data_IF_558752879794
#
_entry.id   IF_558752879794
#
_cell.length_a   1.000
_cell.length_b   1.000
_cell.length_c   1.000
_cell.angle_alpha   90.00
_cell.angle_beta   90.00
_cell.angle_gamma   90.00
#
_symmetry.space_group_name_H-M   'P 1'
#
loop_
_entity.id
_entity.type
_entity.pdbx_description
1 polymer ?
#
# COMPACT_ATOMS: atom_id res chain seq x y z
N UNK A 1 -20.76 0.63 5.99
CA UNK A 1 -19.37 0.49 5.50
C UNK A 1 -19.12 1.11 3.77
N UNK A 2 -19.92 0.68 3.25
CA UNK A 2 -19.92 1.49 1.75
C UNK A 2 -19.52 2.33 1.54
N UNK A 3 -20.30 3.44 2.32
CA UNK A 3 -20.32 4.77 2.16
C UNK A 3 -18.74 5.53 2.66
N UNK A 4 -18.39 4.70 4.00
CA UNK A 4 -17.16 4.85 3.97
C UNK A 4 -15.99 4.74 3.20
N UNK A 5 -16.22 3.07 2.63
CA UNK A 5 -14.75 3.06 1.47
C UNK A 5 -15.13 3.92 0.16
N UNK A 6 -16.36 3.73 -0.26
CA UNK A 6 -16.57 4.61 -1.04
C UNK A 6 -15.95 6.25 -1.33
N UNK A 7 -16.51 6.70 0.39
CA UNK A 7 -16.38 8.29 0.07
C UNK A 7 -14.39 8.56 0.24
N UNK A 8 -13.52 7.09 0.98
CA UNK A 8 -12.09 7.20 0.86
C UNK A 8 -11.55 7.02 -0.62
N UNK A 9 -12.33 5.95 -1.91
CA UNK A 9 -12.34 5.79 -3.07
C UNK A 9 -12.40 7.06 -3.28
N UNK A 10 -13.24 7.85 -3.54
CA UNK A 10 -13.64 9.30 -4.13
C UNK A 10 -12.82 10.48 -3.57
N UNK A 11 -12.31 10.34 -2.52
CA UNK A 11 -11.55 11.15 -2.13
C UNK A 11 -9.84 11.47 -2.93
N UNK A 12 -9.09 9.65 -3.35
CA UNK A 12 -8.64 9.67 -3.55
C UNK A 12 -8.47 9.95 -5.02
N UNK A 13 -9.25 9.16 -5.99
CA UNK A 13 -9.98 9.77 -7.19
C UNK A 13 -9.80 11.16 -7.41
N UNK A 14 -9.96 11.83 -6.41
CA UNK A 14 -10.01 13.71 -6.58
C UNK A 14 -8.62 13.74 -6.26
N UNK A 15 -7.59 12.94 -6.58
CA UNK A 15 -6.52 13.72 -5.92
C UNK A 15 -5.84 14.15 -4.38
N UNK A 16 -6.88 13.91 -3.75
CA UNK A 16 -6.77 13.88 -1.96
C UNK A 16 -5.54 12.81 -1.20
N UNK A 17 -4.72 13.97 -0.53
CA UNK A 17 -4.49 12.47 0.26
C UNK A 17 -4.04 12.89 1.90
N UNK A 18 -5.34 13.63 2.45
CA UNK A 18 -5.38 13.82 3.77
C UNK A 18 -7.11 13.89 3.82
N UNK A 19 -7.58 13.18 5.05
CA UNK A 19 -8.53 13.06 5.72
C UNK A 19 -9.93 14.36 5.65
N UNK A 20 -9.27 15.91 6.13
CA UNK A 20 -9.72 17.38 5.69
C UNK A 20 -10.40 17.18 4.37
N UNK A 21 -9.74 16.77 3.59
CA UNK A 21 -9.87 17.50 1.89
C UNK A 21 -11.27 16.40 1.73
N UNK A 22 -12.30 15.25 2.54
CA UNK A 22 -13.35 14.60 2.69
C UNK A 22 -13.97 15.73 2.13
N UNK A 23 -14.13 17.04 2.69
CA UNK A 23 -15.29 17.86 2.82
C UNK A 23 -15.55 18.85 1.19
N UNK A 24 -14.39 18.82 0.45
CA UNK A 24 -14.22 19.25 -0.83
C UNK A 24 -15.39 18.40 -1.53
N UNK A 25 -15.39 17.34 -1.18
CA UNK A 25 -16.12 16.38 -2.25
C UNK A 25 -17.66 15.99 -1.43
N UNK A 26 -17.82 16.28 -0.20
CA UNK A 26 -19.11 16.44 0.31
C UNK A 26 -20.50 16.78 -0.34
N UNK A 27 -20.47 18.11 -1.66
CA UNK A 27 -21.80 18.32 -2.24
C UNK A 27 -22.36 17.23 -2.96
N UNK A 28 -20.95 16.52 -3.62
CA UNK A 28 -20.91 15.72 -4.96
C UNK A 28 -22.29 14.73 -4.81
N UNK A 29 -23.56 14.88 -5.56
CA UNK A 29 -24.46 14.14 -5.38
C UNK A 29 -24.04 12.09 -6.87
N UNK A 30 -23.32 12.68 -7.38
CA UNK A 30 -23.56 12.28 -8.47
C UNK A 30 -22.33 10.75 -8.61
N UNK A 31 -21.34 11.40 -7.92
CA UNK A 31 -20.34 9.94 -8.40
C UNK A 31 -20.78 9.45 -7.04
N UNK A 32 -21.08 9.18 -5.64
CA UNK A 32 -21.34 8.38 -4.50
C UNK A 32 -22.89 7.58 -5.26
N UNK A 33 -23.77 8.45 -5.71
CA UNK A 33 -25.11 7.34 -6.59
C UNK A 33 -24.29 6.30 -7.69
N UNK A 34 -23.35 6.57 -8.36
CA UNK A 34 -23.07 5.71 -9.40
C UNK A 34 -21.61 4.36 -8.30
N UNK A 35 -21.43 4.97 -7.29
CA UNK A 35 -21.15 3.89 -6.69
C UNK A 35 -21.78 3.17 -5.57
N UNK A 36 -23.26 3.54 -5.91
CA UNK A 36 -24.30 2.48 -4.71
C UNK A 36 -24.50 3.30 -3.68
N UNK A 37 -23.73 4.37 -3.53
CA UNK A 37 -23.18 4.94 -1.93
C UNK A 37 -24.80 5.73 -1.72
N UNK A 38 -25.19 6.16 -0.17
CA UNK A 38 -26.17 6.64 -0.08
C UNK A 38 -25.76 8.44 0.11
N UNK A 39 -24.33 8.85 0.12
CA UNK A 39 -23.46 10.19 -0.52
C UNK A 39 -22.51 9.73 0.53
N UNK A 40 -21.42 10.94 0.43
CA UNK A 40 -20.14 10.74 0.56
C UNK A 40 -20.34 11.58 2.75
N UNK A 41 -19.90 10.48 2.99
CA UNK A 41 -19.40 10.53 4.35
C UNK A 41 -18.51 11.03 4.81
N UNK A 42 -18.80 11.84 6.40
CA UNK A 42 -17.89 13.03 6.95
C UNK A 42 -16.68 12.92 7.33
N UNK A 43 -15.51 13.18 7.40
CA UNK A 43 -14.27 12.86 7.60
C UNK A 43 -14.10 12.04 8.90
N UNK A 44 -14.87 12.52 9.76
CA UNK A 44 -14.93 12.17 11.27
C UNK A 44 -15.33 10.50 11.18
N UNK A 45 -16.71 10.45 10.49
CA UNK A 45 -17.25 8.99 9.54
C UNK A 45 -16.48 7.96 9.15
N UNK A 46 -16.17 8.37 8.05
CA UNK A 46 -14.38 7.81 7.55
C UNK A 46 -13.53 7.36 8.68
N UNK A 47 -12.78 8.05 9.28
CA UNK A 47 -12.22 7.86 10.36
C UNK A 47 -12.55 6.85 10.99
N UNK A 48 -14.04 7.15 12.00
CA UNK A 48 -14.08 6.47 13.30
C UNK A 48 -14.89 5.16 11.94
N UNK A 49 -14.78 4.74 11.09
CA UNK A 49 -15.02 3.66 10.34
C UNK A 49 -13.60 2.62 10.58
N UNK A 50 -12.91 3.68 9.54
CA UNK A 50 -11.78 3.12 9.35
C UNK A 50 -10.83 2.22 11.03
N UNK A 51 -11.11 2.89 11.95
CA UNK A 51 -10.57 2.53 12.95
C UNK A 51 -11.33 1.48 13.07
N UNK A 52 -12.79 1.32 12.93
CA UNK A 52 -13.62 -0.17 13.61
C UNK A 52 -13.42 -1.06 12.45
N UNK A 53 -13.09 -1.01 11.76
CA UNK A 53 -12.46 -2.13 10.77
C UNK A 53 -11.11 -3.29 11.37
N UNK A 54 -11.78 -4.12 11.14
CA UNK A 54 -10.46 -5.26 11.71
C UNK A 54 -9.22 -5.28 10.09
N UNK A 55 -8.37 -5.37 10.58
CA UNK A 55 -6.81 -4.73 9.93
C UNK A 55 -6.59 -6.26 9.23
N UNK A 56 -6.59 -7.63 9.79
CA UNK A 56 -6.40 -8.61 9.05
C UNK A 56 -7.16 -9.09 8.04
N UNK A 57 -8.87 -8.72 7.88
CA UNK A 57 -9.69 -9.07 7.26
C UNK A 57 -9.83 -7.76 6.02
N UNK A 58 -9.25 -6.51 6.79
CA UNK A 58 -9.06 -4.93 5.88
C UNK A 58 -8.18 -5.96 4.35
N UNK A 59 -7.44 -6.10 5.04
CA UNK A 59 -5.86 -6.33 4.41
C UNK A 59 -6.79 -7.51 3.41
N UNK A 60 -6.10 -8.92 3.74
CA UNK A 60 -7.12 -10.19 2.94
C UNK A 60 -8.09 -9.72 1.80
N UNK A 61 -8.82 -8.39 2.25
CA UNK A 61 -10.14 -7.72 1.54
C UNK A 61 -9.29 -7.11 0.36
N UNK A 62 -8.38 -6.24 0.40
CA UNK A 62 -7.81 -5.61 -0.34
C UNK A 62 -6.94 -6.14 -1.15
N UNK A 63 -5.82 -7.13 -0.83
CA UNK A 63 -5.09 -8.21 -1.54
C UNK A 63 -5.86 -8.72 -1.98
N UNK A 64 -6.82 -9.09 -2.05
CA UNK A 64 -8.11 -9.70 -2.78
C UNK A 64 -7.93 -9.00 -4.38
N UNK A 65 -8.49 -7.86 -4.13
CA UNK A 65 -8.81 -6.74 -4.82
C UNK A 65 -7.70 -6.01 -5.89
N UNK A 66 -6.88 -6.10 -5.12
CA UNK A 66 -5.75 -5.84 -5.97
C UNK A 66 -4.94 -6.83 -6.99
N UNK A 67 -5.15 -8.09 -6.44
CA UNK A 67 -4.99 -9.39 -7.31
C UNK A 67 -5.47 -9.50 -8.14
N UNK A 68 -6.77 -9.15 -7.96
CA UNK A 68 -8.03 -9.16 -9.64
C UNK A 68 -7.66 -8.01 -10.16
N UNK A 69 -7.14 -7.07 -9.51
CA UNK A 69 -6.73 -5.64 -10.89
C UNK A 69 -5.70 -6.09 -11.78
N UNK A 70 -4.41 -6.87 -10.89
CA UNK A 70 -3.37 -7.05 -12.05
C UNK A 70 -2.97 -8.13 -12.35
N UNK A 71 -3.55 -9.05 -11.86
CA UNK A 71 -3.55 -10.59 -12.17
C UNK A 71 -3.16 -10.82 -13.93
N UNK A 72 -4.46 -10.14 -14.56
CA UNK A 72 -4.14 -10.25 -16.04
C UNK A 72 -3.59 -9.47 -16.70
N UNK A 73 -3.07 -8.49 -16.33
CA UNK A 73 -1.58 -7.84 -16.47
C UNK A 73 -0.18 -8.63 -16.42
N UNK A 74 -0.19 -9.41 -15.99
CA UNK A 74 0.99 -10.02 -15.76
C UNK A 74 1.39 -11.17 -16.61
N UNK A 75 0.33 -11.51 -17.71
CA UNK A 75 1.03 -12.58 -18.74
C UNK A 75 1.99 -12.51 -19.55
N UNK A 76 2.44 -10.92 -20.05
CA UNK A 76 3.92 -10.81 -20.95
C UNK A 76 4.90 -10.62 -19.61
N UNK A 77 6.52 -10.64 -20.24
CA UNK A 77 7.56 -11.03 -19.12
C UNK A 77 7.64 -9.71 -18.73
N UNK A 78 7.70 -9.53 -17.59
CA UNK A 78 7.66 -8.12 -16.60
C UNK A 78 8.36 -7.89 -15.17
N UNK A 79 9.29 -6.57 -14.80
CA UNK A 79 10.23 -6.63 -13.89
C UNK A 79 9.29 -5.68 -13.10
N UNK A 80 9.27 -6.71 -11.64
CA UNK A 80 8.87 -6.81 -9.92
C UNK A 80 9.96 -5.51 -9.97
N UNK A 81 9.72 -4.14 -9.19
CA UNK A 81 9.81 -3.36 -8.69
C UNK A 81 10.24 -3.06 -7.43
N UNK A 82 10.98 -2.82 -6.13
CA UNK A 82 11.14 -2.93 -4.98
C UNK A 82 11.18 -1.83 -4.14
N UNK A 83 10.51 -0.69 -3.86
CA UNK A 83 11.49 0.05 -3.00
C UNK A 83 11.10 0.49 -1.73
N UNK A 84 11.46 1.18 -0.85
CA UNK A 84 11.25 1.65 0.50
C UNK A 84 11.78 2.75 1.11
N UNK A 85 10.30 3.53 1.00
CA UNK A 85 9.59 4.97 1.68
C UNK A 85 9.61 4.67 3.09
N UNK A 86 10.78 5.69 3.66
CA UNK A 86 9.99 6.19 5.33
C UNK A 86 9.81 7.38 5.08
N UNK A 87 8.22 7.53 5.74
CA UNK A 87 7.35 8.49 6.44
C UNK A 87 7.33 9.36 7.65
N UNK A 88 8.02 10.34 7.79
CA UNK A 88 7.84 10.95 9.20
C UNK A 88 6.48 11.21 9.33
N UNK A 89 6.59 10.80 10.52
CA UNK A 89 5.05 10.96 11.53
C UNK A 89 4.84 12.03 12.28
N UNK A 90 3.01 13.50 12.45
CA UNK A 90 3.83 13.79 13.55
C UNK A 90 2.45 14.17 14.64
N UNK A 91 1.94 13.02 14.84
CA UNK A 91 1.07 12.60 15.66
C UNK A 91 1.38 11.07 16.72
N UNK A 92 0.40 10.40 17.25
CA UNK A 92 0.57 8.91 17.69
C UNK A 92 0.04 7.72 16.96
N UNK A 93 0.51 8.01 15.66
CA UNK A 93 -0.01 6.77 14.75
C UNK A 93 0.97 5.69 15.91
N UNK A 94 -0.01 4.72 16.08
CA UNK A 94 0.23 2.93 16.08
C UNK A 94 0.92 2.63 15.22
N UNK A 95 2.86 1.94 16.36
CA UNK A 95 3.51 2.00 15.81
C UNK A 95 4.97 2.43 15.13
N UNK A 96 4.45 3.73 15.38
CA UNK A 96 5.18 4.91 14.85
C UNK A 96 6.64 4.56 15.60
N UNK A 97 8.36 4.26 15.19
CA UNK A 97 9.15 4.27 15.52
C UNK A 97 10.46 5.16 15.02
N UNK A 98 11.50 5.60 16.25
CA UNK A 98 12.48 6.52 15.52
C UNK A 98 13.15 4.91 14.98
N UNK A 99 13.33 5.45 14.04
CA UNK A 99 14.60 4.87 12.83
C UNK A 99 15.11 5.43 11.96
N UNK A 100 15.92 4.78 10.93
CA UNK A 100 16.25 5.37 10.15
C UNK A 100 15.82 6.56 9.29
N UNK A 101 15.80 7.70 9.33
CA UNK A 101 15.15 8.75 8.57
C UNK A 101 16.04 9.93 7.72
N UNK A 102 16.59 9.93 7.35
CA UNK A 102 17.10 10.62 6.37
C UNK A 102 16.54 12.27 6.39
N UNK A 103 15.39 12.30 6.20
CA UNK A 103 14.65 13.67 6.16
C UNK A 103 14.66 14.57 7.36
N UNK A 104 14.33 13.75 8.35
CA UNK A 104 13.88 14.03 9.42
C UNK A 104 14.45 13.18 10.88
N UNK A 105 16.08 13.35 10.93
CA UNK A 105 16.53 11.75 12.22
C UNK A 105 15.99 12.38 13.51
N UNK A 106 15.92 11.24 13.85
CA UNK A 106 15.39 11.09 15.71
C UNK A 106 13.84 11.27 15.69
N UNK A 107 12.61 11.63 14.64
CA UNK A 107 12.02 11.47 14.72
C UNK A 107 10.84 9.87 14.23
N UNK A 108 9.74 9.77 14.93
CA UNK A 108 9.39 8.65 15.14
C UNK A 108 8.39 8.34 12.74
N UNK A 109 8.20 7.69 12.97
CA UNK A 109 8.27 7.27 11.05
C UNK A 109 7.31 5.81 10.96
N UNK A 110 6.60 5.20 10.23
CA UNK A 110 6.65 4.06 9.03
C UNK A 110 7.23 4.07 8.00
N UNK A 111 8.15 2.99 7.75
CA UNK A 111 8.18 2.30 6.67
C UNK A 111 7.54 1.70 6.03
N UNK A 112 7.73 1.72 4.92
CA UNK A 112 6.48 1.79 3.69
C UNK A 112 7.33 0.64 2.48
N UNK A 113 7.46 -0.50 2.20
CA UNK A 113 8.14 -1.50 0.98
C UNK A 113 6.82 -1.46 0.53
N UNK A 114 7.44 -1.25 -0.74
CA UNK A 114 6.09 -0.90 -2.38
C UNK A 114 6.87 -2.09 -3.32
N UNK A 115 5.77 -2.73 -3.54
CA UNK A 115 5.97 -3.90 -4.56
C UNK A 115 5.23 -3.03 -6.23
N UNK A 116 5.68 -3.14 -7.06
CA UNK A 116 5.17 -2.57 -8.04
C UNK A 116 5.74 -3.11 -9.47
N UNK A 117 4.69 -2.86 -10.71
CA UNK A 117 5.48 -2.89 -12.33
C UNK A 117 6.08 -1.64 -12.54
N UNK A 118 7.20 -0.93 -12.73
CA UNK A 118 7.18 0.35 -13.20
C UNK A 118 6.81 0.93 -14.09
N UNK A 119 6.95 0.04 -15.75
CA UNK A 119 6.68 0.32 -16.89
C UNK A 119 4.85 0.69 -17.17
N UNK A 120 3.65 0.00 -16.15
CA UNK A 120 2.39 -0.09 -16.42
C UNK A 120 2.09 1.23 -14.67
N UNK A 121 2.95 1.21 -14.05
CA UNK A 121 2.67 2.04 -12.74
C UNK A 121 1.52 1.45 -12.24
N UNK A 122 1.59 -0.03 -11.93
CA UNK A 122 0.73 -0.87 -10.99
C UNK A 122 1.17 -1.35 -10.11
N UNK A 123 0.65 -0.81 -8.83
CA UNK A 123 0.65 -1.24 -7.83
C UNK A 123 0.44 -2.37 -6.94
N UNK A 124 1.50 -3.95 -6.62
CA UNK A 124 1.27 -4.79 -6.49
C UNK A 124 0.76 -5.19 -5.30
N UNK A 125 1.90 -4.77 -3.98
CA UNK A 125 1.30 -4.81 -2.74
C UNK A 125 2.02 -3.61 -2.22
N UNK A 126 1.86 -3.62 -0.85
CA UNK A 126 2.25 -2.76 0.42
C UNK A 126 2.40 -2.83 1.20
N UNK A 127 3.41 -3.45 2.18
CA UNK A 127 3.51 -3.22 3.36
C UNK A 127 3.94 -1.66 4.33
N UNK A 128 3.39 -1.77 5.44
CA UNK A 128 3.76 -0.49 6.06
C UNK A 128 3.85 -0.97 7.20
N UNK A 129 5.25 -0.50 8.00
CA UNK A 129 6.42 -1.48 9.05
C UNK A 129 6.51 -0.26 10.02
N UNK A 130 7.16 -0.51 11.14
CA UNK A 130 7.33 0.84 11.84
C UNK A 130 8.60 1.15 11.53
N UNK A 131 8.74 2.03 11.89
CA UNK A 131 10.25 3.50 11.54
C UNK A 131 11.58 2.71 11.64
N UNK A 132 11.74 1.60 12.50
CA UNK A 132 13.16 1.25 12.78
C UNK A 132 13.04 0.11 11.96
N UNK A 133 12.22 -1.07 11.11
CA UNK A 133 12.57 -1.57 10.31
C UNK A 133 12.56 -1.33 8.51
N UNK A 134 13.21 -0.26 7.97
CA UNK A 134 13.96 0.21 7.49
C UNK A 134 13.99 -0.61 6.06
N UNK A 135 15.44 -1.88 6.85
CA UNK A 135 15.87 -2.53 6.11
C UNK A 135 15.04 -3.74 5.08
N UNK A 136 15.50 -4.47 4.05
CA UNK A 136 14.28 -5.40 3.31
C UNK A 136 14.27 -6.43 3.98
N UNK A 137 15.33 -6.73 5.02
CA UNK A 137 14.94 -8.30 5.82
C UNK A 137 13.32 -8.24 6.78
N UNK A 138 13.37 -6.90 6.42
CA UNK A 138 11.98 -7.43 7.64
C UNK A 138 10.73 -7.50 6.24
N UNK A 139 10.86 -7.39 4.96
CA UNK A 139 10.46 -7.28 4.48
C UNK A 139 9.94 -8.63 3.41
N UNK A 140 10.83 -9.14 3.64
CA UNK A 140 11.02 -10.35 2.83
C UNK A 140 9.90 -11.54 3.00
N UNK A 141 9.77 -11.84 4.20
CA UNK A 141 9.03 -12.85 4.54
C UNK A 141 7.49 -12.58 3.26
N UNK A 142 6.53 -11.31 3.51
CA UNK A 142 5.88 -11.29 2.63
C UNK A 142 5.90 -10.95 1.12
N UNK A 143 7.22 -10.69 0.90
CA UNK A 143 7.63 -10.54 -0.45
C UNK A 143 7.84 -11.86 -1.06
N UNK A 144 8.40 -12.70 -0.70
CA UNK A 144 8.72 -14.40 -0.95
C UNK A 144 7.05 -14.61 -0.88
N UNK A 145 6.18 -14.79 0.27
CA UNK A 145 4.82 -15.15 0.29
C UNK A 145 3.91 -14.43 -1.12
N UNK A 146 4.21 -13.33 -1.40
CA UNK A 146 3.61 -12.66 -2.55
C UNK A 146 4.04 -13.47 -3.67
N UNK A 147 5.54 -13.27 -4.11
CA UNK A 147 6.14 -14.24 -5.52
C UNK A 147 5.51 -15.33 -5.58
N UNK A 148 5.92 -16.58 -4.14
CA UNK A 148 5.41 -17.86 -4.16
C UNK A 148 3.73 -18.11 -4.37
N UNK A 149 2.66 -16.99 -4.11
CA UNK A 149 1.32 -17.05 -4.44
C UNK A 149 0.86 -16.86 -5.92
N UNK A 150 2.19 -16.12 -6.75
CA UNK A 150 1.74 -15.72 -8.05
C UNK A 150 1.67 -17.50 -8.91
N UNK A 151 0.64 -17.47 -10.13
CA UNK A 151 0.78 -18.50 -10.55
C UNK A 151 2.26 -18.39 -11.77
N UNK A 152 3.35 -19.65 -11.36
CA UNK A 152 4.67 -19.48 -12.12
C UNK A 152 4.80 -18.72 -13.21
N UNK A 153 3.79 -19.29 -14.82
CA UNK A 153 3.63 -17.92 -15.53
C UNK A 153 3.16 -16.85 -15.55
N UNK A 154 3.11 -15.76 -14.41
CA UNK A 154 2.66 -14.76 -14.34
C UNK A 154 4.23 -14.14 -13.05
N UNK A 155 5.05 -15.43 -12.81
CA UNK A 155 6.07 -14.56 -12.14
C UNK A 155 7.03 -13.59 -12.88
N UNK A 156 7.90 -12.95 -12.10
CA UNK A 156 8.57 -11.80 -12.93
C UNK A 156 9.63 -12.43 -13.34
N UNK A 157 9.88 -11.87 -14.86
CA UNK A 157 12.01 -12.14 -15.28
C UNK A 157 13.05 -11.53 -14.45
N UNK A 158 12.67 -10.62 -13.66
CA UNK A 158 13.45 -9.94 -12.78
C UNK A 158 13.02 -9.05 -11.89
N UNK A 159 13.54 -9.40 -10.53
CA UNK A 159 13.41 -8.38 -9.53
C UNK A 159 14.55 -7.44 -9.54
N UNK A 160 14.44 -6.20 -9.17
CA UNK A 160 14.73 -4.65 -8.98
C UNK A 160 14.32 -4.58 -8.10
N UNK A 161 15.15 -3.51 -7.31
CA UNK A 161 15.52 -2.54 -6.23
C UNK A 161 16.71 -2.19 -6.03
N UNK A 162 16.54 -0.82 -5.04
CA UNK A 162 18.02 -0.01 -4.62
C UNK A 162 18.68 -1.20 -3.83
N UNK A 163 19.87 -0.22 -3.79
CA UNK A 163 21.33 -0.91 -3.09
C UNK A 163 20.78 -1.37 -2.05
N UNK A 164 19.96 -1.19 -1.05
CA UNK A 164 19.24 -1.95 0.09
C UNK A 164 19.06 -3.22 -0.29
N UNK A 165 18.33 -3.36 -1.23
CA UNK A 165 17.72 -5.06 -1.22
C UNK A 165 19.42 -5.93 -1.97
N UNK A 166 20.31 -5.58 -2.09
CA UNK A 166 21.11 -6.05 -3.21
C UNK A 166 21.98 -6.44 -1.87
N UNK A 167 21.09 -7.07 -0.82
CA UNK A 167 21.75 -8.10 0.19
C UNK A 167 21.89 -9.61 0.01
N UNK A 168 23.25 -10.23 -0.26
CA UNK A 168 23.19 -11.46 -0.78
C UNK A 168 21.88 -12.80 -0.37
N UNK A 169 21.26 -12.57 0.58
CA UNK A 169 19.68 -13.36 1.65
C UNK A 169 19.14 -12.56 0.58
N UNK A 170 19.00 -11.69 0.07
CA UNK A 170 17.79 -11.57 -0.72
C UNK A 170 17.88 -12.13 -2.35
N UNK A 171 19.22 -11.56 -2.64
CA UNK A 171 19.50 -12.65 -4.10
C UNK A 171 19.67 -13.63 -3.80
N UNK A 172 19.94 -14.77 -3.18
CA UNK A 172 19.53 -15.82 -3.27
C UNK A 172 18.34 -16.02 -3.38
N UNK A 173 17.41 -15.62 -2.33
CA UNK A 173 15.77 -15.77 -2.45
C UNK A 173 15.37 -15.49 -3.61
N UNK A 174 15.83 -14.94 -4.28
CA UNK A 174 15.22 -14.18 -5.85
C UNK A 174 15.89 -15.54 -6.99
N UNK A 175 16.74 -16.21 -6.92
CA UNK A 175 17.39 -17.39 -7.42
C UNK A 175 16.56 -18.55 -7.33
N UNK A 176 15.51 -19.05 -6.60
CA UNK A 176 14.95 -19.85 -6.07
C UNK A 176 13.46 -19.90 -6.58
#
# INVERSE_FOLDING_TARGET
KRDVLGTLVLSVLAGHWRYAHINAIRADGINPELLGMTGVASEDSVRRGMKAMDEAASGEWLKGHLKASYEPLLQEPWVFDMDTTVKPLYGHQQDAKVGYNPTKPGRPSHAYHSYFVAHIRMVLDMEVQAGNQTAPLYAQPELWAFLDGLPERNRPVFLRGDSHWGAEKAMMGAEQ
#
